data_IF_919441952870
#
_entry.id   IF_919441952870
#
_cell.length_a   1.000
_cell.length_b   1.000
_cell.length_c   1.000
_cell.angle_alpha   90.00
_cell.angle_beta   90.00
_cell.angle_gamma   90.00
#
_symmetry.space_group_name_H-M   'P 1'
#
loop_
_entity.id
_entity.type
_entity.pdbx_description
1 polymer ?
#
# COMPACT_ATOMS: atom_id res chain seq x y z
N UNK A 1 -24.79 19.59 -6.19
CA UNK A 1 -25.15 18.08 -6.96
C UNK A 1 -26.27 17.85 -7.52
N UNK A 2 -27.66 18.74 -8.12
CA UNK A 2 -28.61 18.32 -8.62
C UNK A 2 -29.38 18.73 -9.88
N UNK A 3 -28.47 17.70 -10.90
CA UNK A 3 -28.47 18.15 -12.28
C UNK A 3 -30.09 17.00 -12.69
N UNK A 4 -30.41 17.86 -13.51
CA UNK A 4 -31.91 17.35 -13.75
C UNK A 4 -31.22 16.25 -15.19
N UNK A 5 -31.60 15.27 -15.34
CA UNK A 5 -31.74 14.15 -15.58
C UNK A 5 -33.09 13.81 -16.99
N UNK A 6 -32.76 13.94 -18.16
CA UNK A 6 -33.60 14.18 -19.20
C UNK A 6 -33.35 13.86 -20.72
N UNK A 7 -33.96 13.12 -21.72
CA UNK A 7 -33.14 12.68 -22.63
C UNK A 7 -32.01 13.65 -23.34
N UNK A 8 -32.39 14.85 -23.18
CA UNK A 8 -31.16 15.77 -24.27
C UNK A 8 -29.78 15.97 -23.31
N UNK A 9 -30.07 15.84 -21.74
CA UNK A 9 -28.65 16.34 -21.37
C UNK A 9 -28.27 15.37 -20.04
N UNK A 10 -29.09 14.10 -20.13
CA UNK A 10 -28.12 13.18 -19.28
C UNK A 10 -26.88 12.93 -19.63
N UNK A 11 -26.35 13.33 -20.38
CA UNK A 11 -24.95 12.91 -20.64
C UNK A 11 -23.84 13.95 -20.02
N UNK A 12 -24.24 14.81 -19.75
CA UNK A 12 -23.49 16.11 -19.57
C UNK A 12 -23.14 16.28 -17.68
N UNK A 13 -23.48 14.88 -17.09
CA UNK A 13 -23.18 14.89 -15.51
C UNK A 13 -23.11 13.25 -15.51
N UNK A 14 -22.19 12.63 -15.06
CA UNK A 14 -22.25 11.33 -15.22
C UNK A 14 -22.72 11.14 -13.41
N UNK A 15 -22.18 11.40 -12.96
CA UNK A 15 -22.24 11.36 -10.94
C UNK A 15 -23.71 11.37 -10.97
N UNK A 16 -24.84 12.45 -11.07
CA UNK A 16 -25.86 12.92 -10.94
C UNK A 16 -26.91 11.74 -12.02
N UNK A 17 -26.63 11.15 -12.82
CA UNK A 17 -27.09 10.27 -13.99
C UNK A 17 -27.00 9.27 -12.91
N UNK A 18 -25.72 8.22 -12.39
CA UNK A 18 -25.70 7.59 -11.87
C UNK A 18 -26.54 7.14 -10.49
N UNK A 19 -26.08 8.18 -9.57
CA UNK A 19 -26.87 8.38 -8.73
C UNK A 19 -28.76 8.01 -8.58
N UNK A 20 -29.27 9.27 -10.16
CA UNK A 20 -30.45 8.89 -10.20
C UNK A 20 -31.10 7.35 -10.78
N UNK A 21 -29.91 6.42 -11.26
CA UNK A 21 -30.21 5.14 -11.12
C UNK A 21 -30.03 4.37 -10.49
N UNK A 22 -29.55 4.59 -9.30
CA UNK A 22 -29.55 4.51 -7.99
C UNK A 22 -30.99 4.60 -7.18
N UNK A 23 -31.17 5.89 -6.82
CA UNK A 23 -32.58 5.89 -6.42
C UNK A 23 -33.52 5.40 -7.23
N UNK A 24 -33.88 5.29 -8.31
CA UNK A 24 -34.87 4.29 -9.06
C UNK A 24 -34.69 3.21 -8.79
N UNK A 25 -33.91 2.87 -8.15
CA UNK A 25 -33.82 0.87 -7.84
C UNK A 25 -33.01 -0.32 -8.54
N UNK A 26 -32.11 0.39 -9.13
CA UNK A 26 -31.19 -0.14 -10.34
C UNK A 26 -29.91 -0.82 -9.01
N UNK A 27 -29.90 -2.41 -9.32
CA UNK A 27 -28.76 -2.83 -8.04
C UNK A 27 -27.39 -3.22 -9.05
N UNK A 28 -26.42 -2.41 -8.14
CA UNK A 28 -25.20 -2.69 -8.28
C UNK A 28 -24.57 -3.91 -8.54
N UNK A 29 -24.99 -5.37 -7.90
CA UNK A 29 -24.83 -6.82 -7.69
C UNK A 29 -25.32 -6.83 -8.90
N UNK A 30 -26.83 -6.45 -9.43
CA UNK A 30 -27.17 -7.12 -10.62
C UNK A 30 -26.53 -6.98 -11.80
N UNK A 31 -25.24 -6.16 -11.97
CA UNK A 31 -24.32 -6.21 -13.07
C UNK A 31 -23.46 -7.38 -12.87
N UNK A 32 -23.53 -8.32 -14.32
CA UNK A 32 -22.22 -9.56 -14.21
C UNK A 32 -21.08 -8.68 -14.38
N UNK A 33 -19.94 -9.46 -14.08
CA UNK A 33 -18.47 -8.94 -14.38
C UNK A 33 -18.59 -9.55 -16.01
N UNK A 34 -17.86 -8.27 -16.48
CA UNK A 34 -17.47 -8.76 -18.29
C UNK A 34 -16.68 -10.17 -18.42
N UNK A 35 -17.90 -10.77 -19.24
CA UNK A 35 -17.23 -12.34 -19.76
C UNK A 35 -15.69 -11.84 -20.54
N UNK A 36 -14.18 -12.67 -19.85
CA UNK A 36 -13.41 -12.50 -20.53
C UNK A 36 -13.06 -13.22 -21.72
N UNK A 37 -13.64 -12.71 -22.76
CA UNK A 37 -13.10 -13.48 -23.96
C UNK A 37 -11.88 -13.53 -23.90
N UNK A 38 -11.68 -14.91 -23.92
CA UNK A 38 -10.20 -15.67 -23.38
C UNK A 38 -9.32 -15.38 -24.36
N UNK A 39 -8.61 -14.07 -23.54
CA UNK A 39 -7.22 -13.64 -24.39
C UNK A 39 -5.81 -14.45 -24.20
N UNK A 40 -5.87 -15.74 -24.94
CA UNK A 40 -4.60 -16.33 -24.83
C UNK A 40 -3.28 -15.81 -24.10
N UNK A 41 -3.27 -15.47 -22.77
CA UNK A 41 -2.11 -15.35 -21.90
C UNK A 41 -1.69 -16.54 -21.75
N UNK A 42 -0.85 -16.82 -22.80
CA UNK A 42 0.64 -17.60 -21.72
C UNK A 42 0.74 -16.74 -20.67
N UNK A 43 1.49 -17.85 -20.39
CA UNK A 43 1.05 -18.32 -18.42
C UNK A 43 -0.16 -18.46 -17.76
N UNK A 44 -0.58 -19.79 -18.08
CA UNK A 44 -1.49 -20.46 -17.30
C UNK A 44 -0.89 -21.67 -16.62
N UNK A 45 -0.11 -21.72 -16.68
CA UNK A 45 0.58 -22.26 -14.84
C UNK A 45 -0.28 -21.62 -13.40
N UNK A 46 -0.72 -22.10 -13.19
CA UNK A 46 -0.84 -21.88 -11.38
C UNK A 46 0.43 -22.21 -10.81
N UNK A 47 0.96 -20.87 -10.47
CA UNK A 47 2.34 -20.98 -9.92
C UNK A 47 1.90 -21.90 -8.06
N UNK A 48 2.89 -23.10 -7.83
CA UNK A 48 2.57 -23.99 -7.25
C UNK A 48 3.37 -23.34 -5.80
N UNK A 49 2.33 -23.23 -4.44
CA UNK A 49 2.77 -23.14 -3.82
C UNK A 49 3.76 -23.45 -2.63
N UNK A 50 4.12 -24.49 -3.34
CA UNK A 50 5.25 -25.57 -2.69
C UNK A 50 6.23 -24.87 -3.15
N UNK A 51 6.14 -24.22 -4.40
CA UNK A 51 8.06 -23.44 -4.83
C UNK A 51 8.22 -22.12 -4.59
N UNK A 52 7.48 -21.64 -3.41
CA UNK A 52 7.26 -19.98 -3.21
C UNK A 52 8.56 -19.76 -2.14
N UNK A 53 9.22 -20.41 -2.37
CA UNK A 53 10.33 -19.57 -0.97
C UNK A 53 11.77 -18.55 -1.53
N UNK A 54 11.20 -18.24 -2.74
CA UNK A 54 12.93 -17.46 -3.27
C UNK A 54 12.09 -16.07 -3.79
N UNK A 55 10.86 -15.77 -4.37
CA UNK A 55 10.36 -14.88 -4.61
C UNK A 55 10.74 -13.44 -2.94
N UNK A 56 10.14 -14.45 -1.97
CA UNK A 56 9.83 -13.33 -0.61
C UNK A 56 11.10 -14.55 0.38
N UNK A 57 11.85 -14.35 0.28
CA UNK A 57 12.57 -15.12 0.87
C UNK A 57 12.98 -14.86 2.07
N UNK A 58 13.16 -15.59 3.45
CA UNK A 58 12.81 -14.92 4.85
C UNK A 58 14.11 -14.82 5.22
N UNK A 59 15.30 -15.11 4.95
CA UNK A 59 16.89 -14.86 4.90
C UNK A 59 17.22 -13.30 4.40
N UNK A 60 16.28 -12.75 3.33
CA UNK A 60 16.75 -11.69 3.48
C UNK A 60 15.97 -10.57 4.31
N UNK A 61 14.73 -10.80 5.11
CA UNK A 61 14.46 -10.29 6.24
C UNK A 61 15.33 -10.28 6.76
N UNK A 62 15.67 -11.73 7.25
CA UNK A 62 16.59 -11.33 8.71
C UNK A 62 17.86 -10.82 8.22
N UNK A 63 18.55 -10.91 7.17
CA UNK A 63 19.47 -9.65 7.00
C UNK A 63 19.65 -8.25 7.14
N UNK A 64 17.97 -7.69 6.71
CA UNK A 64 17.43 -6.71 6.56
C UNK A 64 17.38 -6.53 8.03
N UNK A 65 17.13 -7.07 9.09
CA UNK A 65 16.81 -6.56 10.53
C UNK A 65 18.29 -6.28 11.53
N UNK A 66 19.07 -7.69 11.07
CA UNK A 66 20.49 -7.42 11.76
C UNK A 66 21.57 -6.19 10.81
N UNK A 67 20.99 -6.08 9.91
CA UNK A 67 21.57 -5.15 9.51
C UNK A 67 21.22 -3.31 9.78
N UNK A 68 20.36 -3.33 10.46
CA UNK A 68 19.82 -2.13 11.30
C UNK A 68 19.77 -2.10 12.73
N UNK A 69 20.19 -3.35 13.37
CA UNK A 69 20.22 -3.76 14.68
C UNK A 69 20.77 -2.22 15.32
N UNK A 70 19.80 -1.44 16.23
CA UNK A 70 20.07 -0.44 17.05
C UNK A 70 21.14 -0.46 18.23
N UNK A 71 22.54 -0.39 17.08
CA UNK A 71 23.71 0.01 18.53
C UNK A 71 22.98 1.18 19.46
N UNK A 72 22.64 0.66 20.50
CA UNK A 72 22.72 0.83 21.82
C UNK A 72 23.15 2.24 22.35
N UNK A 73 24.10 2.70 21.48
CA UNK A 73 24.36 4.20 22.14
C UNK A 73 22.79 4.96 22.56
N UNK A 74 22.25 4.58 23.56
CA UNK A 74 21.00 5.46 23.79
C UNK A 74 21.71 6.22 25.21
N UNK A 75 22.51 7.24 24.47
CA UNK A 75 23.06 8.13 25.13
C UNK A 75 21.65 9.46 25.95
N UNK A 76 20.63 8.16 26.95
CA UNK A 76 19.38 9.64 27.58
C UNK A 76 20.17 10.35 28.22
N UNK A 77 19.80 11.45 27.49
CA UNK A 77 19.79 12.84 28.48
C UNK A 77 18.85 13.37 29.49
N UNK A 78 19.23 12.87 30.98
CA UNK A 78 18.57 12.58 31.93
C UNK A 78 17.50 13.88 31.99
N UNK A 79 18.35 15.05 31.31
CA UNK A 79 17.91 16.43 31.53
C UNK A 79 16.64 16.54 30.20
N UNK A 80 16.41 16.30 29.44
CA UNK A 80 15.50 16.30 28.65
C UNK A 80 14.28 15.76 28.72
N UNK A 81 12.66 16.47 28.79
CA UNK A 81 11.54 15.64 28.97
C UNK A 81 11.51 14.69 28.27
N UNK A 82 11.15 13.73 28.31
CA UNK A 82 10.77 12.56 27.99
C UNK A 82 9.84 12.40 26.47
N UNK A 83 8.77 13.15 26.13
CA UNK A 83 8.36 13.44 24.89
C UNK A 83 9.63 13.61 23.69
N UNK A 84 10.32 14.61 24.37
CA UNK A 84 11.45 15.44 23.32
C UNK A 84 12.56 14.28 23.38
N UNK A 85 12.82 13.01 24.19
CA UNK A 85 13.60 11.77 24.03
C UNK A 85 12.96 10.94 22.77
N UNK A 86 11.86 10.69 23.08
CA UNK A 86 11.30 9.76 22.43
C UNK A 86 10.87 9.90 20.74
N UNK A 87 10.63 11.37 20.61
CA UNK A 87 10.64 11.94 19.43
C UNK A 87 12.02 12.24 18.55
N UNK A 88 13.09 12.31 19.16
CA UNK A 88 14.74 11.96 19.18
C UNK A 88 14.85 10.73 18.47
N UNK A 89 14.76 10.20 19.37
CA UNK A 89 14.85 8.66 19.07
C UNK A 89 13.98 8.16 17.92
N UNK A 90 12.60 8.45 17.82
CA UNK A 90 11.53 8.32 16.73
C UNK A 90 12.69 9.04 14.92
N UNK A 91 12.86 10.27 14.90
CA UNK A 91 13.68 11.16 13.91
C UNK A 91 15.23 10.07 13.78
N UNK A 92 15.80 9.70 14.73
CA UNK A 92 17.04 8.37 14.23
C UNK A 92 16.45 7.32 13.54
N UNK A 93 15.24 6.47 14.23
CA UNK A 93 14.32 5.39 13.64
C UNK A 93 13.99 5.58 12.05
N UNK A 94 13.53 6.62 12.14
CA UNK A 94 13.00 6.64 10.81
C UNK A 94 14.12 6.88 9.57
N UNK A 95 15.11 7.07 9.85
CA UNK A 95 16.42 6.74 8.87
C UNK A 95 17.02 5.54 8.64
N UNK A 96 16.93 4.56 9.49
CA UNK A 96 17.34 3.44 9.60
C UNK A 96 16.07 2.43 9.30
N UNK A 97 14.95 3.09 9.31
CA UNK A 97 13.48 2.23 8.91
C UNK A 97 13.37 2.24 6.89
N UNK A 98 14.03 3.47 6.51
CA UNK A 98 13.77 3.56 5.58
C UNK A 98 15.11 2.67 4.91
N UNK A 99 16.30 2.62 5.73
CA UNK A 99 17.31 1.16 4.95
C UNK A 99 16.89 -0.02 5.10
N UNK A 100 16.42 -0.19 6.06
CA UNK A 100 15.73 -1.69 6.30
C UNK A 100 14.69 -1.76 5.49
N UNK A 101 13.59 -1.09 5.13
CA UNK A 101 12.82 -0.83 4.15
C UNK A 101 13.35 -1.30 2.56
N UNK A 102 14.37 -0.86 2.32
CA UNK A 102 15.30 -1.05 0.66
C UNK A 102 16.02 -2.24 0.95
N UNK A 103 16.24 -3.01 2.13
CA UNK A 103 16.90 -4.24 2.04
C UNK A 103 15.43 -5.30 1.83
N UNK A 104 14.48 -5.35 2.20
CA UNK A 104 13.11 -5.98 1.86
C UNK A 104 13.26 -6.34 0.22
N UNK A 105 13.08 -7.41 0.30
CA UNK A 105 12.66 -8.61 -1.51
C UNK A 105 11.53 -7.39 -1.83
N UNK A 106 12.51 -7.05 -3.04
CA UNK A 106 10.91 -6.34 -4.14
C UNK A 106 10.09 -4.80 -3.75
N UNK A 107 10.74 -4.75 -2.40
CA UNK A 107 10.38 -3.22 -2.26
C UNK A 107 10.97 -2.38 -3.07
N UNK A 108 12.45 -2.02 -3.09
CA UNK A 108 13.21 -1.03 -4.06
C UNK A 108 12.22 -1.15 -5.78
N UNK A 109 11.53 -2.41 -6.24
CA UNK A 109 11.50 -2.97 -7.62
C UNK A 109 9.92 -1.69 -7.79
N UNK A 110 9.35 -1.28 -6.38
CA UNK A 110 8.22 -0.64 -6.51
C UNK A 110 7.98 0.44 -7.19
N UNK A 111 7.43 1.10 -7.55
CA UNK A 111 7.41 2.74 -7.74
C UNK A 111 7.30 3.89 -6.32
N UNK A 112 8.52 4.70 -7.08
CA UNK A 112 9.42 5.36 -6.00
C UNK A 112 7.71 6.20 -5.36
N UNK A 113 6.76 6.61 -5.69
CA UNK A 113 5.42 7.04 -4.70
C UNK A 113 4.94 5.98 -4.45
N UNK A 114 4.61 4.81 -4.49
CA UNK A 114 4.14 3.93 -3.92
C UNK A 114 5.31 3.53 -2.34
N UNK A 115 6.77 3.23 -2.52
CA UNK A 115 7.38 3.27 -1.31
C UNK A 115 7.06 4.33 -0.56
N UNK A 116 7.10 5.60 -0.73
CA UNK A 116 6.72 6.72 -0.07
C UNK A 116 5.50 6.70 0.63
N UNK A 117 4.49 6.10 -0.03
CA UNK A 117 2.95 6.27 0.59
C UNK A 117 3.18 4.87 2.08
N UNK A 118 3.32 3.60 1.07
CA UNK A 118 3.87 2.32 2.13
C UNK A 118 5.01 2.69 3.61
N UNK A 119 5.73 3.69 3.07
CA UNK A 119 6.39 4.06 4.65
C UNK A 119 5.59 4.96 5.25
N UNK A 120 5.03 5.98 4.82
CA UNK A 120 4.62 6.89 5.46
C UNK A 120 2.81 6.71 6.00
N UNK A 121 2.61 5.42 5.52
CA UNK A 121 1.34 4.74 6.33
C UNK A 121 1.81 3.56 7.23
N UNK A 122 2.91 3.24 7.72
CA UNK A 122 2.97 2.45 8.20
C UNK A 122 4.64 2.41 9.58
N UNK A 123 4.74 3.65 9.01
CA UNK A 123 6.06 3.64 9.79
C UNK A 123 5.53 4.09 11.54
N UNK A 124 4.85 4.05 12.55
CA UNK A 124 4.38 4.24 13.43
C UNK A 124 4.33 2.60 13.90
N UNK A 125 3.78 1.62 13.21
CA UNK A 125 3.93 0.12 13.85
C UNK A 125 4.91 -0.34 13.24
N UNK A 126 5.76 0.02 12.66
CA UNK A 126 7.31 -0.71 12.19
C UNK A 126 7.96 -0.27 13.12
#
# INVERSE_FOLDING_TARGET
RNCIIDKRQRNRCQYCRYMKCLTMGMKREAVQEERQRNKEKGEGEVESTSGANNDMPVEKILEAELAVDPNTDTYIDTQKDAVTNICQAADKQLITLVEWAKRIPHFVELPLEDQVILLRAGWNEL
#
